data_IF_732377275259
#
_entry.id   IF_732377275259
#
_cell.length_a   1.000
_cell.length_b   1.000
_cell.length_c   1.000
_cell.angle_alpha   90.00
_cell.angle_beta   90.00
_cell.angle_gamma   90.00
#
_symmetry.space_group_name_H-M   'P 1'
#
loop_
_entity.id
_entity.type
_entity.pdbx_description
1 polymer ?
#
# COMPACT_ATOMS: atom_id res chain seq x y z
N UNK A 1 18.97 55.36 -37.28
CA UNK A 1 19.31 54.54 -36.04
C UNK A 1 18.00 53.48 -35.67
N UNK A 2 17.98 52.14 -35.90
CA UNK A 2 16.93 51.58 -35.98
C UNK A 2 16.28 51.28 -34.30
N UNK A 3 15.13 51.39 -34.03
CA UNK A 3 14.43 51.90 -32.97
C UNK A 3 14.21 50.03 -32.10
N UNK A 4 14.97 49.72 -31.12
CA UNK A 4 15.14 47.67 -30.62
C UNK A 4 13.22 48.13 -29.99
N UNK A 5 12.26 47.54 -30.73
CA UNK A 5 11.07 46.89 -29.80
C UNK A 5 11.69 45.89 -28.73
N UNK A 6 11.18 46.44 -27.82
CA UNK A 6 11.65 45.01 -26.36
C UNK A 6 10.04 44.83 -26.37
N UNK A 7 9.52 43.57 -26.31
CA UNK A 7 8.56 42.93 -25.50
C UNK A 7 8.45 42.70 -24.21
N UNK A 8 7.52 43.18 -23.46
CA UNK A 8 7.05 42.85 -22.11
C UNK A 8 7.04 41.64 -21.56
N UNK A 9 7.82 41.42 -20.29
CA UNK A 9 8.07 40.13 -19.89
C UNK A 9 6.58 40.12 -19.37
N UNK A 10 6.54 38.54 -19.34
CA UNK A 10 5.10 37.46 -19.45
C UNK A 10 5.68 36.63 -17.60
N UNK A 11 4.74 36.68 -16.83
CA UNK A 11 4.90 35.61 -15.75
C UNK A 11 4.24 34.92 -15.53
N UNK A 12 4.32 33.65 -15.74
CA UNK A 12 3.90 32.17 -15.35
C UNK A 12 3.40 31.47 -13.97
N UNK A 13 2.23 31.60 -14.16
CA UNK A 13 1.89 30.94 -12.58
C UNK A 13 1.64 29.37 -12.37
N UNK A 14 2.37 29.21 -11.84
CA UNK A 14 2.11 27.74 -11.85
C UNK A 14 1.26 26.57 -11.32
N UNK A 15 0.04 27.81 -10.58
CA UNK A 15 -1.14 26.78 -9.96
C UNK A 15 -2.29 26.81 -11.13
N UNK A 16 -2.42 28.11 -12.00
CA UNK A 16 -3.33 28.65 -12.50
C UNK A 16 -3.25 28.13 -14.28
N UNK A 17 -1.94 28.16 -14.49
CA UNK A 17 -1.12 27.63 -15.91
C UNK A 17 -1.61 28.87 -16.47
N UNK A 18 -1.59 29.96 -16.58
CA UNK A 18 -1.95 31.08 -17.12
C UNK A 18 -0.61 32.35 -16.93
N UNK A 19 -0.84 32.86 -18.36
CA UNK A 19 0.72 33.71 -18.34
C UNK A 19 0.05 35.59 -18.23
N UNK A 20 0.61 35.77 -17.48
CA UNK A 20 0.04 37.42 -16.70
C UNK A 20 1.24 38.12 -17.25
N UNK A 21 0.52 39.31 -17.81
CA UNK A 21 1.57 40.86 -17.85
C UNK A 21 2.44 40.78 -16.62
N UNK A 22 4.30 40.92 -16.58
CA UNK A 22 4.92 41.10 -14.97
C UNK A 22 4.42 42.56 -14.88
N UNK A 23 3.66 42.92 -14.56
CA UNK A 23 3.15 44.39 -13.45
C UNK A 23 2.66 43.94 -12.11
N UNK A 24 3.37 44.32 -11.32
CA UNK A 24 3.14 44.32 -10.07
C UNK A 24 1.91 44.06 -9.14
N UNK A 25 1.23 45.38 -9.54
CA UNK A 25 -0.34 45.06 -9.56
C UNK A 25 -1.00 43.94 -9.80
N UNK A 26 -0.59 43.86 -11.16
CA UNK A 26 -1.64 42.73 -12.02
C UNK A 26 -1.39 41.07 -11.30
N UNK A 27 0.51 41.32 -10.91
CA UNK A 27 0.50 39.82 -10.18
C UNK A 27 -0.15 39.81 -9.00
N UNK A 28 -0.27 40.52 -8.04
CA UNK A 28 -1.39 40.95 -6.57
C UNK A 28 -2.40 40.53 -6.84
N UNK A 29 -2.74 41.25 -8.03
CA UNK A 29 -4.51 40.81 -8.59
C UNK A 29 -4.97 39.32 -8.28
N UNK A 30 -3.88 38.79 -9.03
CA UNK A 30 -4.11 37.50 -9.71
C UNK A 30 -3.87 36.37 -8.74
N UNK A 31 -2.92 36.52 -8.07
CA UNK A 31 -2.53 36.06 -6.68
C UNK A 31 -3.81 35.93 -5.68
N UNK A 32 -4.25 37.13 -5.31
CA UNK A 32 -5.17 37.31 -4.19
C UNK A 32 -6.65 36.98 -5.00
N UNK A 33 -6.78 36.27 -6.28
CA UNK A 33 -8.17 35.61 -6.86
C UNK A 33 -8.01 34.30 -6.19
N UNK A 34 -9.91 34.66 -5.89
CA UNK A 34 -10.17 33.22 -5.76
C UNK A 34 -10.16 32.03 -6.04
N UNK A 35 -9.75 32.27 -7.63
CA UNK A 35 -9.14 30.83 -8.61
C UNK A 35 -8.12 30.62 -8.71
N UNK A 36 -7.07 31.52 -8.30
CA UNK A 36 -5.68 30.87 -7.60
C UNK A 36 -5.68 30.65 -6.05
N UNK A 37 -6.18 31.34 -4.93
CA UNK A 37 -6.23 30.68 -3.90
C UNK A 37 -7.02 29.11 -3.59
N UNK A 38 -8.35 28.85 -4.46
CA UNK A 38 -8.69 27.62 -4.67
C UNK A 38 -7.98 26.39 -5.30
N UNK A 39 -7.14 26.78 -6.25
CA UNK A 39 -5.88 26.14 -6.84
C UNK A 39 -4.82 25.68 -6.03
N UNK A 40 -4.15 26.44 -5.28
CA UNK A 40 -3.34 26.65 -4.32
C UNK A 40 -3.58 25.70 -3.11
N UNK A 41 -4.68 25.35 -2.52
CA UNK A 41 -5.51 24.75 -1.51
C UNK A 41 -5.62 23.08 -2.41
N UNK A 42 -5.68 23.38 -3.32
CA UNK A 42 -5.96 21.93 -4.16
C UNK A 42 -4.81 21.17 -4.68
N UNK A 43 -4.17 21.99 -4.99
CA UNK A 43 -2.32 21.41 -4.82
C UNK A 43 -1.92 20.93 -3.40
N UNK A 44 -2.46 21.73 -2.85
CA UNK A 44 -1.35 21.38 -1.25
C UNK A 44 -2.18 20.16 -0.68
N UNK A 45 -3.25 19.52 -0.37
CA UNK A 45 -4.14 18.70 -0.49
C UNK A 45 -3.70 17.77 -1.59
N UNK A 46 -3.80 17.85 -2.62
CA UNK A 46 -3.39 16.83 -3.56
C UNK A 46 -1.46 16.47 -3.14
N UNK A 47 -0.87 17.12 -2.85
CA UNK A 47 0.67 17.05 -2.09
C UNK A 47 0.32 15.73 -0.71
N UNK A 48 -0.75 15.81 -0.31
CA UNK A 48 -0.28 14.92 0.88
C UNK A 48 -1.08 13.97 0.39
N UNK A 49 -2.45 14.00 -0.28
CA UNK A 49 -3.02 11.94 -1.03
C UNK A 49 -1.70 11.76 -1.61
N UNK A 50 -1.21 12.11 -3.00
CA UNK A 50 0.08 11.83 -3.21
C UNK A 50 1.03 11.09 -2.75
N UNK A 51 1.62 11.97 -1.88
CA UNK A 51 2.30 11.07 -0.88
C UNK A 51 1.77 9.95 0.24
N UNK A 52 0.88 10.50 0.51
CA UNK A 52 0.40 8.96 1.50
C UNK A 52 0.03 8.05 0.27
N UNK A 53 -0.35 8.00 -0.84
CA UNK A 53 -0.51 6.70 -2.23
C UNK A 53 0.48 6.40 -2.63
N UNK A 54 1.61 6.70 -2.37
CA UNK A 54 3.50 6.51 -2.87
C UNK A 54 3.78 6.10 -1.86
N UNK A 55 3.80 6.10 -0.59
CA UNK A 55 3.53 4.96 0.32
C UNK A 55 3.21 3.84 0.33
N UNK A 56 1.77 3.97 -0.01
CA UNK A 56 0.87 2.68 0.06
C UNK A 56 1.34 2.07 -1.53
N UNK A 57 1.65 2.15 -2.17
CA UNK A 57 2.22 1.65 -3.84
C UNK A 57 4.17 0.95 -2.93
N UNK A 58 4.71 2.14 -2.85
CA UNK A 58 5.92 1.48 -2.35
C UNK A 58 5.95 0.04 -1.60
N UNK A 59 4.75 0.06 -0.54
CA UNK A 59 4.38 -1.34 0.39
C UNK A 59 4.31 -2.31 -0.27
N UNK A 60 3.39 -2.06 -1.47
CA UNK A 60 2.59 -2.85 -2.25
C UNK A 60 3.92 -3.48 -3.15
N UNK A 61 4.52 -2.74 -3.91
CA UNK A 61 5.32 -3.05 -4.36
C UNK A 61 6.92 -3.58 -3.83
N UNK A 62 6.72 -3.70 -2.78
CA UNK A 62 7.81 -4.22 -1.71
C UNK A 62 7.50 -5.80 -1.40
N UNK A 63 5.81 -5.87 -1.02
CA UNK A 63 4.96 -7.03 -0.85
C UNK A 63 5.18 -8.02 -2.09
N UNK A 64 5.14 -7.72 -3.44
CA UNK A 64 5.07 -8.22 -4.56
C UNK A 64 6.52 -9.15 -5.12
N UNK A 65 7.32 -7.59 -4.79
CA UNK A 65 8.51 -8.40 -4.59
C UNK A 65 9.49 -9.41 -3.83
N UNK A 66 8.99 -9.17 -2.82
CA UNK A 66 9.02 -10.34 -1.78
C UNK A 66 8.51 -11.87 -2.17
N UNK A 67 6.90 -11.80 -2.77
CA UNK A 67 6.15 -12.98 -3.65
C UNK A 67 7.09 -13.71 -4.33
N UNK A 68 7.57 -12.93 -5.48
CA UNK A 68 7.98 -13.00 -6.20
C UNK A 68 9.60 -13.64 -6.11
N UNK A 69 10.29 -13.63 -5.17
CA UNK A 69 11.78 -13.68 -4.54
C UNK A 69 11.44 -15.20 -3.87
N UNK A 70 9.67 -15.44 -3.10
CA UNK A 70 9.93 -16.69 -2.33
C UNK A 70 9.65 -17.80 -3.64
N UNK A 71 8.48 -17.20 -4.58
CA UNK A 71 8.54 -17.99 -5.47
C UNK A 71 9.87 -18.56 -6.52
N UNK A 72 10.82 -17.41 -7.03
CA UNK A 72 12.11 -18.18 -7.45
C UNK A 72 12.75 -18.65 -6.80
N UNK A 73 12.90 -18.30 -5.37
CA UNK A 73 14.01 -19.13 -4.27
C UNK A 73 13.41 -20.63 -4.71
N UNK A 74 11.74 -20.63 -4.68
CA UNK A 74 11.33 -22.21 -4.53
C UNK A 74 11.23 -22.73 -6.14
N UNK A 75 11.66 -22.21 -7.19
CA UNK A 75 11.65 -23.03 -8.45
C UNK A 75 12.91 -22.95 -8.57
N UNK A 76 13.78 -22.33 -7.96
CA UNK A 76 15.11 -22.84 -8.26
C UNK A 76 15.40 -23.97 -7.51
N UNK A 77 15.06 -24.08 -5.95
CA UNK A 77 15.20 -25.23 -5.14
C UNK A 77 14.70 -26.36 -5.84
N UNK A 78 13.34 -26.40 -6.87
CA UNK A 78 12.96 -27.33 -7.20
C UNK A 78 14.03 -28.07 -8.51
N UNK A 79 14.19 -26.68 -9.38
CA UNK A 79 15.62 -26.93 -10.84
C UNK A 79 17.04 -27.86 -10.04
N UNK A 80 16.82 -27.52 -8.98
CA UNK A 80 18.62 -28.35 -8.45
C UNK A 80 18.19 -29.78 -8.19
N UNK A 81 16.94 -30.05 -7.71
CA UNK A 81 16.53 -31.08 -6.66
C UNK A 81 16.19 -32.11 -8.17
N UNK A 82 15.32 -31.43 -9.16
CA UNK A 82 15.38 -32.43 -10.49
C UNK A 82 16.83 -32.74 -10.96
N UNK A 83 17.95 -31.68 -10.89
CA UNK A 83 19.03 -32.12 -11.50
C UNK A 83 19.52 -33.22 -11.00
N UNK A 84 19.71 -33.29 -9.29
CA UNK A 84 20.60 -34.48 -8.50
C UNK A 84 19.45 -35.95 -8.29
N UNK A 85 17.97 -35.60 -8.69
CA UNK A 85 17.36 -36.75 -9.25
C UNK A 85 16.53 -36.99 -10.32
N UNK A 86 16.99 -37.16 -11.32
CA UNK A 86 16.43 -37.26 -12.72
C UNK A 86 15.54 -38.10 -13.33
N UNK A 87 14.56 -38.29 -12.20
CA UNK A 87 13.28 -39.25 -12.24
C UNK A 87 12.24 -39.49 -11.45
N UNK A 88 12.59 -37.94 -10.46
CA UNK A 88 11.02 -37.26 -9.65
C UNK A 88 9.87 -36.50 -10.16
N UNK A 89 9.31 -37.00 -11.49
CA UNK A 89 8.14 -36.94 -12.51
C UNK A 89 6.72 -36.72 -11.12
N UNK A 90 6.58 -35.11 -10.66
CA UNK A 90 5.18 -34.67 -10.33
C UNK A 90 3.96 -35.92 -9.54
N UNK A 91 4.78 -36.40 -9.00
CA UNK A 91 4.14 -37.99 -8.07
C UNK A 91 3.44 -36.93 -6.69
N UNK A 92 3.90 -36.21 -6.34
CA UNK A 92 3.95 -35.65 -4.93
C UNK A 92 2.85 -35.38 -4.34
N UNK A 93 1.61 -34.67 -5.33
CA UNK A 93 0.97 -33.79 -5.00
C UNK A 93 -0.60 -34.33 -4.42
N UNK A 94 -0.87 -35.59 -4.04
CA UNK A 94 -2.13 -35.68 -3.58
C UNK A 94 -1.78 -36.86 -3.03
N UNK A 95 -0.67 -38.01 -2.22
CA UNK A 95 -0.58 -39.18 -1.24
C UNK A 95 0.26 -39.08 -0.65
N UNK A 96 0.34 -38.67 0.58
CA UNK A 96 1.05 -39.13 1.86
C UNK A 96 0.14 -39.15 3.25
N UNK A 97 -1.26 -38.87 2.80
CA UNK A 97 -2.35 -39.21 4.09
C UNK A 97 -2.12 -40.50 4.22
N UNK A 98 -1.99 -41.03 5.23
CA UNK A 98 -2.39 -42.62 6.03
C UNK A 98 -1.02 -43.40 5.84
N UNK A 99 -0.09 -43.12 7.07
CA UNK A 99 -0.09 -44.44 8.10
C UNK A 99 0.54 -44.51 9.50
N UNK A 100 -0.42 -43.93 10.19
CA UNK A 100 -0.04 -43.93 11.42
C UNK A 100 -1.42 -44.63 12.40
N UNK A 101 -1.52 -45.31 12.36
CA UNK A 101 -3.11 -45.62 12.47
C UNK A 101 -2.88 -46.85 14.16
N UNK A 102 -2.80 -45.70 15.33
CA UNK A 102 -3.49 -47.00 16.64
C UNK A 102 -4.04 -45.27 17.02
N UNK A 103 -5.20 -45.60 16.64
CA UNK A 103 -6.55 -46.36 17.30
C UNK A 103 -6.52 -46.52 19.03
N UNK A 104 -7.63 -45.78 19.65
CA UNK A 104 -7.78 -45.90 20.97
C UNK A 104 -7.40 -44.67 21.94
N UNK A 105 -8.53 -43.75 22.21
CA UNK A 105 -8.80 -43.20 23.21
C UNK A 105 -9.81 -42.15 23.29
N UNK A 106 -10.87 -42.81 23.44
CA UNK A 106 -12.71 -42.60 24.20
C UNK A 106 -12.28 -41.49 23.56
N UNK A 107 -13.49 -41.37 23.31
CA UNK A 107 -15.25 -40.58 22.98
C UNK A 107 -15.60 -40.88 24.33
N UNK A 108 -15.30 -40.15 25.52
CA UNK A 108 -16.15 -39.65 26.84
C UNK A 108 -16.23 -37.79 26.79
N UNK A 109 -17.08 -37.97 27.38
CA UNK A 109 -17.59 -36.49 27.60
C UNK A 109 -17.33 -34.73 26.53
N UNK A 110 -19.34 -35.08 25.44
CA UNK A 110 -19.70 -34.54 25.06
C UNK A 110 -20.85 -34.41 26.28
N UNK A 111 -20.82 -33.90 27.37
CA UNK A 111 -22.10 -33.02 28.02
C UNK A 111 -21.26 -32.25 29.30
N UNK A 112 -21.29 -31.19 29.12
CA UNK A 112 -21.67 -29.93 30.00
C UNK A 112 -21.44 -28.40 29.87
N UNK A 113 -22.58 -28.21 28.43
CA UNK A 113 -23.33 -27.24 28.41
C UNK A 113 -23.99 -26.96 30.12
N UNK A 114 -24.24 -25.78 30.72
CA UNK A 114 -24.94 -25.57 31.92
C UNK A 114 -24.15 -25.77 33.21
N UNK A 115 -23.66 -24.57 33.38
CA UNK A 115 -24.06 -23.79 34.94
C UNK A 115 -23.07 -22.42 35.16
N UNK A 116 -23.44 -21.23 35.63
CA UNK A 116 -22.80 -20.17 36.37
C UNK A 116 -22.02 -19.04 35.38
N UNK A 117 -22.93 -18.70 34.55
CA UNK A 117 -23.24 -17.04 34.78
C UNK A 117 -23.66 -16.26 36.09
N UNK A 118 -23.13 -15.78 36.79
CA UNK A 118 -23.55 -14.90 37.59
C UNK A 118 -22.47 -14.73 39.20
N UNK A 119 -22.27 -13.83 39.64
CA UNK A 119 -21.60 -13.66 41.23
C UNK A 119 -19.82 -13.61 41.44
N UNK A 120 -19.29 -12.46 40.97
CA UNK A 120 -18.55 -11.10 41.93
C UNK A 120 -18.33 -10.25 41.38
N UNK A 121 -18.99 -9.24 41.04
CA UNK A 121 -19.07 -7.71 42.05
C UNK A 121 -18.65 -7.66 43.42
N UNK A 122 -17.41 -7.45 43.40
CA UNK A 122 -16.97 -6.61 44.64
C UNK A 122 -15.23 -6.47 44.69
N UNK A 123 -15.18 -4.95 44.91
CA UNK A 123 -14.09 -4.46 45.90
C UNK A 123 -12.62 -4.44 44.73
N UNK A 124 -11.92 -2.89 45.47
CA UNK A 124 -10.76 -2.56 44.75
C UNK A 124 -11.13 -1.01 43.88
N UNK A 125 -11.05 0.11 44.10
CA UNK A 125 -10.37 0.80 45.65
C UNK A 125 -9.21 0.70 45.78
N UNK A 126 -8.57 1.56 44.65
CA UNK A 126 -8.05 2.80 45.28
C UNK A 126 -7.45 3.74 43.83
#
# INVERSE_FOLDING_TARGET
>A
MSEYWVSKKKYYCKYCEIYITDDAPSRRQHENGLRHQGNKERFVRGLYKASEKRKQDTEEEKREMARVEQVRALSLLCLLYSSVYPGCSSSFRTRCRLRHRTREFFSFFSTRRFLLSKTHRSAETF
#
